data_IF_288858869478
#
_entry.id   IF_288858869478
#
_cell.length_a   1.000
_cell.length_b   1.000
_cell.length_c   1.000
_cell.angle_alpha   90.00
_cell.angle_beta   90.00
_cell.angle_gamma   90.00
#
_symmetry.space_group_name_H-M   'P 1'
#
loop_
_entity.id
_entity.type
_entity.pdbx_description
1 polymer ?
#
# COMPACT_ATOMS: atom_id res chain seq x y z
N UNK A 1 -8.78 18.25 1.22
CA UNK A 1 -8.42 18.00 2.60
C UNK A 1 -9.57 18.07 3.80
N UNK A 2 -10.25 18.97 4.02
CA UNK A 2 -11.43 19.04 4.92
C UNK A 2 -12.20 17.95 5.26
N UNK A 3 -12.32 16.68 4.46
CA UNK A 3 -12.93 15.79 4.37
C UNK A 3 -12.59 14.88 5.33
N UNK A 4 -11.32 15.37 5.52
CA UNK A 4 -10.60 14.20 6.29
C UNK A 4 -10.96 14.53 8.32
N UNK A 5 -11.12 15.96 8.30
CA UNK A 5 -11.48 16.14 10.00
C UNK A 5 -12.76 16.01 10.40
N UNK A 6 -13.44 15.11 9.60
CA UNK A 6 -14.72 13.74 9.66
C UNK A 6 -14.51 12.90 10.74
N UNK A 7 -13.09 12.31 10.62
CA UNK A 7 -12.96 10.84 10.68
C UNK A 7 -12.77 10.82 12.15
N UNK A 8 -13.01 9.21 13.03
CA UNK A 8 -12.78 9.86 13.96
C UNK A 8 -12.11 9.13 15.33
N UNK A 9 -10.68 9.13 14.39
CA UNK A 9 -9.26 8.90 15.34
C UNK A 9 -8.32 9.89 14.52
N UNK A 10 -6.82 10.04 15.00
CA UNK A 10 -6.15 10.75 14.43
C UNK A 10 -6.12 10.63 13.08
N UNK A 11 -6.10 11.46 12.86
CA UNK A 11 -5.88 12.49 11.01
C UNK A 11 -4.64 12.06 9.89
N UNK A 12 -3.78 12.45 10.72
CA UNK A 12 -2.24 12.56 9.94
C UNK A 12 -2.05 11.76 9.52
N UNK A 13 -2.42 10.27 10.25
CA UNK A 13 -1.38 9.15 9.56
C UNK A 13 -2.40 8.48 8.51
N UNK A 14 -3.29 9.12 8.65
CA UNK A 14 -4.69 8.76 7.27
C UNK A 14 -4.49 9.36 6.21
N UNK A 15 -4.36 10.72 6.28
CA UNK A 15 -3.73 12.14 5.28
C UNK A 15 -2.39 11.24 5.12
N UNK A 16 -1.30 11.53 5.56
CA UNK A 16 -0.20 10.79 4.74
C UNK A 16 -0.52 9.51 4.31
N UNK A 17 -1.24 8.80 4.64
CA UNK A 17 -1.30 7.37 3.75
C UNK A 17 -2.11 7.82 2.22
N UNK A 18 -2.38 8.99 2.21
CA UNK A 18 -3.46 9.67 1.16
C UNK A 18 -2.53 9.83 0.50
N UNK A 19 -1.61 11.21 1.19
CA UNK A 19 -0.81 12.09 -0.32
C UNK A 19 0.49 10.39 -0.22
N UNK A 20 0.94 9.65 0.40
CA UNK A 20 1.91 8.55 -0.46
C UNK A 20 1.34 7.85 -1.45
N UNK A 21 -0.21 7.14 -1.65
CA UNK A 21 -0.79 6.86 -2.54
C UNK A 21 -0.74 7.64 -3.60
N UNK A 22 -1.49 9.27 -3.50
CA UNK A 22 -1.08 10.15 -4.53
C UNK A 22 -0.24 10.23 -5.38
N UNK A 23 1.11 10.36 -4.61
CA UNK A 23 2.54 10.59 -5.31
C UNK A 23 2.82 9.25 -5.87
N UNK A 24 2.73 8.36 -5.81
CA UNK A 24 2.79 7.14 -6.81
C UNK A 24 1.49 7.20 -7.38
N UNK A 25 0.49 7.14 -7.44
CA UNK A 25 -0.24 7.17 -8.61
C UNK A 25 -0.30 8.31 -9.23
N UNK A 26 0.47 9.18 -9.31
CA UNK A 26 0.71 10.11 -10.71
C UNK A 26 1.94 10.10 -10.88
N UNK A 27 2.71 9.63 -10.30
CA UNK A 27 4.37 8.90 -10.77
C UNK A 27 4.11 7.50 -11.90
N UNK A 28 2.72 6.89 -11.68
CA UNK A 28 2.60 5.70 -12.12
C UNK A 28 2.78 5.81 -13.75
N UNK A 29 2.16 7.04 -14.59
CA UNK A 29 3.05 6.46 -16.39
C UNK A 29 4.35 6.15 -16.51
N UNK A 30 5.10 6.68 -15.25
CA UNK A 30 6.53 6.56 -15.56
C UNK A 30 7.26 5.43 -15.08
N UNK A 31 6.92 4.03 -14.08
CA UNK A 31 7.30 3.39 -13.75
C UNK A 31 7.60 2.52 -14.95
N UNK A 32 6.68 1.69 -15.76
CA UNK A 32 7.31 0.43 -16.50
C UNK A 32 8.33 1.34 -17.21
N UNK A 33 9.06 2.64 -17.90
CA UNK A 33 9.77 3.21 -18.22
C UNK A 33 11.05 2.72 -17.37
N UNK A 34 10.79 3.69 -15.88
CA UNK A 34 12.06 3.42 -15.12
C UNK A 34 12.52 1.77 -14.88
N UNK A 35 11.57 1.16 -14.26
CA UNK A 35 11.57 -0.76 -14.33
C UNK A 35 12.47 -0.99 -15.65
N UNK A 36 11.91 -0.50 -16.60
CA UNK A 36 12.89 -1.10 -17.87
C UNK A 36 14.43 -0.85 -17.85
N UNK A 37 14.32 0.52 -17.95
CA UNK A 37 15.60 1.30 -18.06
C UNK A 37 16.36 1.01 -17.02
N UNK A 38 16.16 0.76 -15.49
CA UNK A 38 16.63 0.05 -14.26
C UNK A 38 17.05 -1.49 -14.69
N UNK A 39 16.62 -2.22 -15.24
CA UNK A 39 16.74 -3.37 -15.44
C UNK A 39 18.36 -3.69 -16.31
N UNK A 40 18.50 -2.86 -17.83
CA UNK A 40 18.96 -2.54 -18.49
C UNK A 40 19.82 -1.95 -18.41
N UNK A 41 20.19 -0.64 -17.54
CA UNK A 41 21.45 -0.15 -17.15
C UNK A 41 22.07 -0.65 -15.81
N UNK A 42 21.55 -1.27 -15.18
CA UNK A 42 22.09 -1.37 -13.63
C UNK A 42 21.79 -2.91 -13.24
N UNK A 43 21.37 -3.86 -14.04
CA UNK A 43 21.01 -4.97 -13.81
C UNK A 43 20.64 -5.22 -12.19
N UNK A 44 19.72 -3.87 -11.97
CA UNK A 44 19.11 -4.07 -10.58
C UNK A 44 17.63 -4.57 -10.59
N UNK A 45 17.25 -4.74 -9.35
CA UNK A 45 15.95 -5.26 -8.62
C UNK A 45 14.73 -4.23 -9.10
N UNK A 46 14.44 -5.18 -9.99
CA UNK A 46 12.77 -4.30 -10.70
C UNK A 46 11.98 -4.43 -9.85
N UNK A 47 12.12 -4.58 -8.56
CA UNK A 47 11.74 -4.45 -7.57
C UNK A 47 11.29 -2.69 -6.72
N UNK A 48 12.68 -2.28 -7.45
CA UNK A 48 12.38 -0.64 -7.22
C UNK A 48 11.47 -0.01 -7.19
N UNK A 49 11.05 -0.14 -8.84
CA UNK A 49 9.92 0.35 -9.61
C UNK A 49 8.17 -0.69 -9.29
N UNK A 50 7.56 -0.94 -8.11
CA UNK A 50 6.78 -1.31 -8.01
C UNK A 50 5.49 -1.21 -8.94
N UNK A 51 5.25 -1.80 -9.87
CA UNK A 51 3.57 -1.64 -10.54
C UNK A 51 2.86 -2.15 -10.29
N UNK A 52 2.69 -2.18 -8.86
CA UNK A 52 1.28 -2.78 -8.12
C UNK A 52 1.04 -1.85 -6.86
N UNK A 53 -0.28 -1.17 -6.71
CA UNK A 53 -0.16 -0.85 -5.44
C UNK A 53 -1.46 -1.48 -5.10
N UNK A 54 -1.67 -1.38 -3.67
CA UNK A 54 -2.78 -1.97 -2.73
C UNK A 54 -3.39 -1.31 -1.82
N UNK A 55 -4.60 -0.70 -1.60
CA UNK A 55 -4.82 0.06 -0.79
C UNK A 55 -6.10 -0.52 -0.10
N UNK A 56 -5.49 -1.04 1.12
CA UNK A 56 -6.76 -1.75 2.10
C UNK A 56 -7.47 -1.02 3.22
N UNK A 57 -8.46 -1.51 3.95
CA UNK A 57 -8.61 -0.40 4.98
C UNK A 57 -10.49 -0.88 4.74
N UNK A 58 -10.84 -0.55 5.84
CA UNK A 58 -12.65 -0.87 6.59
C UNK A 58 -13.40 0.12 5.34
N UNK A 59 -14.60 -0.80 5.47
CA UNK A 59 -15.55 -0.11 4.80
C UNK A 59 -16.22 1.65 4.87
N UNK A 60 -16.66 2.72 3.92
CA UNK A 60 -16.02 4.01 4.26
C UNK A 60 -15.31 4.79 4.83
N UNK A 61 -14.08 3.69 4.88
CA UNK A 61 -12.50 4.55 4.76
C UNK A 61 -12.49 5.78 3.72
N UNK A 62 -12.95 5.89 2.72
CA UNK A 62 -13.34 6.74 1.09
C UNK A 62 -12.42 6.61 0.39
N UNK A 63 -11.64 4.97 0.09
CA UNK A 63 -10.55 4.56 -0.90
C UNK A 63 -11.47 4.62 -2.56
N UNK A 64 -12.31 4.83 -2.84
CA UNK A 64 -12.88 4.57 -4.54
C UNK A 64 -12.93 5.83 -4.24
N UNK A 65 -13.94 6.66 -3.30
CA UNK A 65 -13.98 8.91 -3.86
C UNK A 65 -12.44 9.03 -4.24
N UNK A 66 -11.50 8.70 -2.87
CA UNK A 66 -10.08 8.74 -3.33
C UNK A 66 -9.54 9.24 -4.56
N UNK A 67 -9.74 7.47 -5.66
CA UNK A 67 -9.32 7.18 -6.67
C UNK A 67 -10.02 8.16 -7.81
N UNK A 68 -11.75 7.92 -7.74
CA UNK A 68 -12.09 8.84 -8.53
C UNK A 68 -11.15 10.49 -8.56
N UNK A 69 -11.55 11.27 -7.34
CA UNK A 69 -10.88 12.39 -7.22
C UNK A 69 -9.07 12.61 -7.91
N UNK A 70 -8.40 11.34 -7.64
CA UNK A 70 -7.23 11.72 -8.08
C UNK A 70 -7.34 11.26 -9.84
N UNK A 71 -8.04 10.10 -10.17
CA UNK A 71 -8.85 10.38 -11.57
C UNK A 71 -8.96 11.68 -12.12
N UNK A 72 -10.11 12.21 -11.72
CA UNK A 72 -10.23 13.07 -12.18
C UNK A 72 -9.41 14.81 -12.26
N UNK A 73 -8.38 14.66 -11.00
CA UNK A 73 -7.53 15.56 -11.44
C UNK A 73 -6.58 15.08 -12.03
N UNK A 74 -6.45 13.95 -12.29
CA UNK A 74 -5.14 13.77 -13.93
C UNK A 74 -6.00 13.65 -15.32
N UNK A 75 -7.03 13.93 -15.24
CA UNK A 75 -7.98 13.28 -16.98
C UNK A 75 -8.71 13.95 -17.04
N UNK A 76 -9.17 14.93 -15.94
CA UNK A 76 -10.77 15.38 -16.00
C UNK A 76 -11.72 14.46 -16.08
N UNK A 77 -11.93 13.47 -16.39
CA UNK A 77 -12.95 12.18 -16.38
C UNK A 77 -12.33 10.79 -15.03
N UNK A 78 -14.07 11.09 -14.24
CA UNK A 78 -13.80 10.11 -13.32
C UNK A 78 -14.78 8.86 -13.92
N UNK A 79 -14.07 8.02 -14.71
CA UNK A 79 -14.22 6.90 -15.31
C UNK A 79 -14.58 5.47 -13.80
N UNK A 80 -15.85 4.98 -14.00
CA UNK A 80 -16.08 3.97 -12.95
C UNK A 80 -15.44 3.05 -12.72
N UNK A 81 -14.85 2.43 -11.67
CA UNK A 81 -13.75 1.70 -11.44
C UNK A 81 -13.84 0.43 -11.75
N UNK A 82 -12.86 -0.84 -12.28
CA UNK A 82 -12.78 -1.90 -12.94
C UNK A 82 -13.77 -2.44 -11.78
N UNK A 83 -15.12 -3.28 -12.42
CA UNK A 83 -15.18 -4.76 -11.57
C UNK A 83 -14.27 -5.09 -11.45
N UNK A 84 -13.59 -6.42 -10.22
CA UNK A 84 -13.49 -7.72 -10.30
C UNK A 84 -14.23 -8.45 -11.05
N UNK A 85 -15.81 -8.91 -11.17
CA UNK A 85 -16.21 -9.48 -11.70
C UNK A 85 -16.13 -9.79 -13.30
N UNK A 86 -16.25 -8.23 -13.80
CA UNK A 86 -15.47 -8.00 -15.02
C UNK A 86 -14.53 -8.61 -15.91
N UNK A 87 -13.86 -7.88 -15.18
CA UNK A 87 -12.23 -7.77 -15.33
C UNK A 87 -10.70 -8.68 -14.45
N UNK A 88 -11.61 -8.98 -13.40
CA UNK A 88 -10.40 -10.14 -12.77
C UNK A 88 -10.50 -11.27 -13.19
N UNK A 89 -9.63 -11.94 -14.48
CA UNK A 89 -9.12 -12.54 -15.21
C UNK A 89 -7.50 -12.37 -15.75
N UNK A 90 -6.73 -13.67 -15.62
CA UNK A 90 -5.42 -13.27 -15.93
C UNK A 90 -5.18 -12.47 -17.54
N UNK A 91 -6.30 -13.49 -18.61
CA UNK A 91 -6.21 -12.81 -19.47
C UNK A 91 -6.73 -11.13 -19.52
N UNK A 92 -7.63 -11.06 -18.93
CA UNK A 92 -8.00 -9.57 -19.06
C UNK A 92 -7.07 -8.57 -18.46
N UNK A 93 -6.62 -8.70 -17.35
CA UNK A 93 -5.19 -8.10 -16.51
C UNK A 93 -4.46 -7.36 -17.64
N UNK A 94 -4.08 -8.63 -18.21
CA UNK A 94 -2.74 -9.02 -18.84
C UNK A 94 -2.81 -7.37 -20.16
N UNK A 95 -4.11 -7.91 -20.73
CA UNK A 95 -4.99 -6.82 -21.95
C UNK A 95 -5.13 -5.66 -21.37
N UNK A 96 -5.81 -4.88 -20.33
CA UNK A 96 -5.54 -3.90 -19.73
C UNK A 96 -4.46 -3.25 -19.72
N UNK A 97 -3.35 -3.99 -19.36
CA UNK A 97 -2.16 -3.87 -18.73
C UNK A 97 -1.43 -3.25 -20.15
N UNK A 98 -1.70 -3.87 -21.17
CA UNK A 98 -1.06 -3.47 -22.18
C UNK A 98 -1.57 -2.38 -23.31
N UNK A 99 -2.96 -2.40 -23.22
CA UNK A 99 -3.87 -1.21 -23.82
C UNK A 99 -3.55 -0.20 -23.62
N UNK A 100 -3.89 0.23 -22.12
CA UNK A 100 -4.26 1.09 -21.50
C UNK A 100 -2.77 1.82 -21.11
N UNK A 101 -1.42 1.67 -21.77
CA UNK A 101 -0.62 2.09 -21.42
C UNK A 101 -0.08 3.66 -20.38
N UNK A 102 0.37 3.15 -19.90
CA UNK A 102 0.64 4.02 -18.19
C UNK A 102 -0.47 4.56 -17.84
N UNK A 103 -1.80 4.72 -18.15
CA UNK A 103 -2.92 5.10 -17.42
C UNK A 103 -2.97 4.02 -16.06
N UNK A 104 -3.25 4.81 -14.56
CA UNK A 104 -3.42 3.64 -13.52
C UNK A 104 -4.91 3.32 -13.58
N UNK A 105 -4.82 1.47 -13.25
CA UNK A 105 -6.09 0.98 -13.58
C UNK A 105 -6.43 0.64 -12.25
N UNK A 106 -7.57 1.03 -11.80
CA UNK A 106 -8.15 0.97 -10.76
C UNK A 106 -9.20 -0.25 -10.23
N UNK A 107 -8.78 -1.37 -9.44
CA UNK A 107 -9.87 -2.70 -9.44
C UNK A 107 -10.56 -2.63 -8.46
N UNK A 108 -11.64 -2.46 -7.87
CA UNK A 108 -12.21 -1.89 -6.15
C UNK A 108 -12.86 -3.49 -6.28
N UNK A 109 -13.37 -3.41 -4.45
CA UNK A 109 -13.94 -4.79 -3.93
C UNK A 109 -12.77 -5.90 -4.41
N UNK A 110 -12.23 -6.13 -4.02
CA UNK A 110 -10.79 -7.38 -4.34
C UNK A 110 -11.39 -8.36 -3.49
N UNK A 111 -12.52 -9.40 -3.23
CA UNK A 111 -12.64 -10.21 -2.48
C UNK A 111 -11.37 -11.25 -2.15
N UNK A 112 -11.45 -12.27 -1.17
CA UNK A 112 -10.72 -13.19 -0.98
C UNK A 112 -10.67 -14.29 -1.46
N UNK A 113 -11.49 -14.65 -2.19
CA UNK A 113 -11.58 -15.67 -3.88
C UNK A 113 -10.45 -14.96 -4.80
N UNK A 114 -10.85 -13.99 -4.63
CA UNK A 114 -9.64 -13.32 -6.10
C UNK A 114 -8.43 -13.11 -6.03
N UNK A 115 -8.34 -13.18 -4.64
CA UNK A 115 -6.48 -12.41 -4.47
C UNK A 115 -5.56 -13.59 -5.08
N UNK A 116 -5.52 -15.01 -6.02
CA UNK A 116 -5.18 -15.54 -6.20
C UNK A 116 -5.12 -15.12 -7.89
N UNK A 117 -5.27 -14.00 -8.28
CA UNK A 117 -5.22 -13.93 -9.52
C UNK A 117 -4.35 -12.71 -9.58
N UNK A 118 -4.95 -11.86 -8.44
CA UNK A 118 -3.53 -10.29 -7.99
C UNK A 118 -2.00 -11.47 -7.54
N UNK A 119 -1.79 -12.68 -7.10
CA UNK A 119 -0.81 -13.39 -7.44
C UNK A 119 -0.41 -14.14 -8.18
N UNK A 120 -1.12 -14.21 -9.11
CA UNK A 120 -0.74 -14.74 -10.42
C UNK A 120 -0.27 -13.30 -11.31
N UNK A 121 -0.68 -12.39 -11.23
CA UNK A 121 -0.40 -10.98 -12.59
C UNK A 121 0.78 -10.97 -11.71
N UNK A 122 1.29 -10.35 -10.04
CA UNK A 122 1.94 -10.24 -9.86
C UNK A 122 3.51 -10.73 -9.97
N UNK A 123 3.77 -12.00 -9.79
CA UNK A 123 4.45 -13.58 -10.05
C UNK A 123 4.79 -12.98 -11.58
N UNK A 124 3.86 -13.29 -12.24
CA UNK A 124 4.60 -13.15 -13.63
C UNK A 124 4.64 -11.77 -14.38
N UNK A 125 4.44 -10.69 -14.15
CA UNK A 125 5.29 -9.61 -14.58
C UNK A 125 6.86 -9.47 -14.71
N UNK A 126 7.44 -10.32 -14.08
CA UNK A 126 8.93 -10.57 -13.99
C UNK A 126 9.13 -10.97 -15.52
N UNK A 127 8.91 -11.28 -15.69
CA UNK A 127 8.86 -12.35 -17.42
C UNK A 127 8.46 -11.40 -18.10
N UNK A 128 7.76 -10.54 -18.47
CA UNK A 128 7.16 -10.08 -19.51
C UNK A 128 8.35 -8.19 -19.67
N UNK A 129 8.85 -8.20 -18.98
CA UNK A 129 8.87 -6.38 -18.80
C UNK A 129 10.69 -6.59 -19.33
N UNK A 130 11.20 -8.21 -20.02
CA UNK A 130 12.61 -8.36 -19.92
C UNK A 130 12.96 -8.52 -21.73
N UNK A 131 11.87 -8.40 -22.17
CA UNK A 131 12.03 -8.11 -23.86
C UNK A 131 11.60 -7.06 -24.51
N UNK A 132 10.66 -6.45 -24.42
CA UNK A 132 10.79 -5.35 -25.03
C UNK A 132 9.99 -3.84 -24.33
N UNK A 133 10.33 -2.69 -24.44
CA UNK A 133 10.03 -1.90 -23.57
C UNK A 133 8.36 -1.32 -23.97
N UNK A 134 7.41 -2.19 -23.17
CA UNK A 134 5.96 -1.61 -23.01
C UNK A 134 5.60 -0.63 -21.91
N UNK A 135 5.03 0.57 -22.70
CA UNK A 135 4.41 1.36 -21.59
C UNK A 135 3.32 0.87 -20.78
N UNK A 136 3.57 0.01 -19.40
CA UNK A 136 2.45 -1.23 -19.13
C UNK A 136 1.87 -0.35 -17.77
N UNK A 137 0.85 -0.51 -17.64
CA UNK A 137 -0.20 0.23 -17.04
C UNK A 137 0.04 -0.06 -15.30
N UNK A 138 0.11 0.38 -14.26
CA UNK A 138 0.07 0.21 -13.01
C UNK A 138 -1.43 -0.41 -12.42
N UNK A 139 -1.74 -1.16 -11.71
CA UNK A 139 -2.65 -1.88 -11.13
C UNK A 139 -2.54 -0.99 -9.91
N UNK A 140 -4.00 -0.57 -9.03
CA UNK A 140 -4.62 -0.24 -7.74
C UNK A 140 -5.10 -0.85 -7.66
N UNK A 141 -5.52 -1.74 -6.47
CA UNK A 141 -5.95 -3.39 -5.86
C UNK A 141 -6.39 -2.21 -4.39
N UNK A 142 -8.18 -2.09 -4.51
CA UNK A 142 -8.74 -1.62 -3.63
C UNK A 142 -9.39 -2.89 -3.08
N UNK A 143 -9.11 -2.93 -2.03
CA UNK A 143 -10.37 -4.13 -0.56
C UNK A 143 -9.97 -3.60 0.37
N UNK A 144 -11.63 -4.41 1.34
CA UNK A 144 -11.74 -4.50 2.32
C UNK A 144 -10.80 -5.73 4.04
N UNK A 145 -10.77 -6.44 2.92
CA UNK A 145 -9.81 -7.56 3.49
C UNK A 145 -8.59 -7.78 2.89
N UNK A 146 -7.86 -8.14 3.68
CA UNK A 146 -6.20 -8.53 2.50
C UNK A 146 -6.17 -10.05 2.98
N UNK A 147 -5.62 -10.57 2.11
CA UNK A 147 -5.60 -12.25 2.17
C UNK A 147 -4.05 -12.09 2.69
N UNK A 148 -3.29 -11.68 4.25
CA UNK A 148 -2.58 -11.65 4.51
C UNK A 148 -1.53 -13.23 4.27
N UNK A 149 -2.05 -13.96 3.78
CA UNK A 149 -1.69 -15.42 3.78
C UNK A 149 0.11 -15.27 3.27
N UNK A 150 -0.23 -14.51 1.78
CA UNK A 150 0.64 -14.26 0.71
C UNK A 150 1.66 -12.93 0.77
N UNK A 151 2.57 -13.70 1.44
CA UNK A 151 3.93 -12.79 1.38
C UNK A 151 4.87 -12.28 0.37
N UNK A 152 4.43 -13.30 -0.13
CA UNK A 152 5.62 -13.39 -1.34
C UNK A 152 5.19 -12.00 -2.37
N UNK A 153 3.87 -11.87 -2.34
CA UNK A 153 3.05 -10.67 -2.90
C UNK A 153 3.92 -9.16 -1.97
N UNK A 154 4.06 -9.15 -0.96
CA UNK A 154 4.06 -7.54 -0.11
C UNK A 154 5.74 -7.40 -0.43
N UNK A 155 6.23 -7.96 -1.42
CA UNK A 155 8.00 -7.84 -1.72
C UNK A 155 7.73 -6.94 -2.73
N UNK A 156 6.50 -6.55 -3.86
CA UNK A 156 6.14 -6.62 -5.18
C UNK A 156 5.17 -5.24 -4.99
N UNK A 157 4.10 -5.06 -3.82
CA UNK A 157 3.20 -4.30 -4.11
C UNK A 157 3.19 -3.51 -2.72
N UNK A 158 3.22 -1.95 -3.51
CA UNK A 158 3.21 -0.99 -2.33
C UNK A 158 1.59 -1.01 -1.93
N UNK A 159 1.67 -1.07 -0.24
CA UNK A 159 0.86 -0.94 0.55
C UNK A 159 0.80 0.02 1.14
N UNK A 160 -0.88 0.29 0.98
CA UNK A 160 -1.37 1.55 1.78
C UNK A 160 -2.33 1.18 2.54
N UNK A 161 -2.99 1.29 4.00
CA UNK A 161 -3.53 0.81 5.14
C UNK A 161 -4.08 2.25 5.38
N UNK A 162 -5.51 2.03 5.11
CA UNK A 162 -6.65 3.20 5.61
C UNK A 162 -7.44 2.48 6.79
N UNK A 163 -7.22 3.11 8.09
CA UNK A 163 -7.60 2.83 9.69
C UNK A 163 -8.84 2.72 10.15
N UNK A 164 -9.21 4.32 9.22
CA UNK A 164 -11.06 4.76 9.94
C UNK A 164 -11.50 5.09 8.86
N UNK A 165 -12.70 4.79 9.28
CA UNK A 165 -14.28 5.40 9.01
C UNK A 165 -14.91 6.59 9.41
N UNK A 166 -15.66 7.04 8.34
CA UNK A 166 -16.40 7.85 8.46
C UNK A 166 -17.84 7.06 8.62
N UNK A 167 -18.78 8.15 9.52
CA UNK A 167 -20.03 7.97 10.04
C UNK A 167 -20.72 8.10 8.72
N UNK A 168 -21.71 7.21 8.94
CA UNK A 168 -22.46 7.32 7.69
C UNK A 168 -23.25 8.78 7.64
N UNK A 169 -24.07 9.18 8.77
CA UNK A 169 -24.52 10.91 8.27
C UNK A 169 -23.15 11.65 7.74
N UNK A 170 -21.80 11.16 8.35
CA UNK A 170 -20.87 12.38 8.08
C UNK A 170 -20.43 12.16 6.40
N UNK A 171 -20.35 10.66 5.90
CA UNK A 171 -20.56 9.91 4.58
C UNK A 171 -20.83 10.72 3.76
N UNK A 172 -22.48 10.62 3.88
CA UNK A 172 -23.49 11.61 2.96
C UNK A 172 -22.93 13.17 2.30
N UNK A 173 -23.03 13.61 3.88
CA UNK A 173 -22.63 14.75 3.52
C UNK A 173 -21.37 15.61 2.81
N UNK A 174 -20.45 14.35 2.85
CA UNK A 174 -18.77 14.44 2.09
C UNK A 174 -18.93 14.49 1.05
N UNK A 175 -19.88 13.08 0.48
CA UNK A 175 -19.90 12.93 -0.81
C UNK A 175 -20.73 14.20 -1.75
N UNK A 176 -21.82 14.72 -1.20
CA UNK A 176 -22.20 15.61 -1.92
C UNK A 176 -21.22 17.23 -2.08
N UNK A 177 -20.41 16.97 -1.20
CA UNK A 177 -19.24 18.27 -1.31
C UNK A 177 -18.16 17.73 -2.36
N UNK A 178 -17.75 16.91 -2.17
CA UNK A 178 -16.89 16.08 -3.18
C UNK A 178 -17.17 15.76 -4.53
N UNK A 179 -18.23 16.02 -4.73
CA UNK A 179 -19.27 16.29 -6.21
C UNK A 179 -18.76 16.95 -6.81
N UNK A 180 -19.56 18.19 -5.97
CA UNK A 180 -19.22 19.53 -5.86
C UNK A 180 -17.51 19.70 -6.61
N UNK A 181 -17.17 19.87 -5.76
CA UNK A 181 -15.38 19.91 -5.82
C UNK A 181 -14.72 18.96 -7.21
N UNK A 182 -15.12 17.54 -7.64
CA UNK A 182 -14.93 16.86 -9.02
C UNK A 182 -15.16 17.62 -10.21
N UNK A 183 -16.62 18.33 -9.89
CA UNK A 183 -16.90 19.10 -11.17
C UNK A 183 -16.26 20.39 -11.57
N UNK A 184 -15.58 21.06 -10.78
CA UNK A 184 -14.81 21.77 -10.84
C UNK A 184 -13.26 21.63 -11.44
N UNK A 185 -13.17 20.23 -10.79
CA UNK A 185 -11.74 20.08 -11.34
C UNK A 185 -11.06 19.66 -12.17
N UNK A 186 -9.54 20.25 -12.38
CA UNK A 186 -9.44 20.44 -13.73
C UNK A 186 -7.90 19.48 -13.87
N UNK A 187 -7.25 19.31 -14.63
CA UNK A 187 -6.25 18.70 -14.83
C UNK A 187 -4.79 19.44 -15.14
N UNK A 188 -5.27 20.66 -14.61
CA UNK A 188 -3.85 21.71 -14.71
C UNK A 188 -2.91 21.76 -14.01
N UNK A 189 -3.13 21.05 -12.91
CA UNK A 189 -1.86 20.82 -11.68
C UNK A 189 -1.15 19.62 -12.41
N UNK A 190 -2.03 18.16 -12.61
CA UNK A 190 -1.50 17.41 -13.14
C UNK A 190 -0.38 17.49 -14.59
N UNK A 191 -0.93 18.31 -15.06
CA UNK A 191 -0.37 18.67 -16.52
C UNK A 191 1.11 19.34 -16.11
N UNK A 192 1.08 20.33 -15.09
CA UNK A 192 2.23 21.02 -15.08
C UNK A 192 3.25 20.38 -13.69
N UNK A 193 2.45 19.04 -13.19
CA UNK A 193 3.63 17.95 -12.48
C UNK A 193 3.81 16.85 -13.81
N UNK A 194 3.03 16.51 -14.85
CA UNK A 194 3.87 15.76 -15.54
C UNK A 194 4.99 16.48 -16.43
N UNK A 195 4.69 17.91 -17.08
CA UNK A 195 5.92 18.33 -17.80
C UNK A 195 7.44 18.64 -16.67
N UNK A 196 7.34 18.32 -15.25
CA UNK A 196 8.46 18.49 -14.58
C UNK A 196 9.11 17.34 -14.48
N UNK A 197 7.82 16.17 -14.26
CA UNK A 197 8.38 14.85 -14.19
C UNK A 197 9.10 14.38 -15.47
N UNK A 198 8.52 14.56 -16.60
CA UNK A 198 9.51 14.06 -17.79
C UNK A 198 10.89 14.72 -17.92
N UNK A 199 11.35 15.84 -17.65
CA UNK A 199 12.57 16.43 -17.25
C UNK A 199 13.14 15.38 -16.26
N UNK A 200 13.05 15.01 -15.00
CA UNK A 200 13.37 14.53 -14.06
C UNK A 200 13.52 13.22 -14.30
N UNK A 201 12.64 12.65 -15.18
CA UNK A 201 13.36 10.81 -15.31
C UNK A 201 14.22 10.67 -16.76
N UNK A 202 14.15 12.06 -17.48
CA UNK A 202 15.01 11.71 -18.24
C UNK A 202 16.13 12.25 -17.72
N UNK A 203 16.61 12.89 -16.66
CA UNK A 203 17.79 13.25 -16.15
C UNK A 203 17.95 12.22 -15.62
N UNK A 204 17.06 11.46 -14.58
CA UNK A 204 17.20 10.07 -13.84
C UNK A 204 17.71 9.06 -14.54
N UNK A 205 17.04 9.04 -16.21
CA UNK A 205 17.42 7.93 -16.75
C UNK A 205 19.01 7.87 -17.43
N UNK A 206 19.68 9.15 -18.05
CA UNK A 206 20.92 9.35 -17.78
C UNK A 206 21.97 9.56 -16.72
N UNK A 207 21.69 9.46 -15.42
CA UNK A 207 22.43 9.06 -14.62
C UNK A 207 22.54 7.79 -14.30
N UNK A 208 21.08 6.92 -14.46
CA UNK A 208 21.48 5.28 -14.15
C UNK A 208 22.63 4.83 -16.05
N UNK A 209 22.28 5.28 -16.60
CA UNK A 209 23.30 5.17 -17.94
C UNK A 209 24.44 5.13 -17.38
N UNK A 210 25.45 6.78 -16.95
CA UNK A 210 26.67 7.21 -17.04
C UNK A 210 26.86 6.37 -15.71
N UNK A 211 26.22 5.39 -14.70
CA UNK A 211 26.47 5.09 -13.55
C UNK A 211 26.17 3.48 -13.57
N UNK A 212 26.62 3.08 -15.39
CA UNK A 212 26.50 1.47 -15.47
C UNK A 212 26.87 0.67 -14.79
N UNK A 213 28.76 1.03 -14.50
CA UNK A 213 29.93 0.34 -13.92
C UNK A 213 29.85 0.65 -12.32
N UNK A 214 29.14 1.51 -11.65
CA UNK A 214 29.39 1.36 -10.57
C UNK A 214 28.71 0.47 -9.45
N UNK A 215 29.36 -0.17 -8.90
CA UNK A 215 28.92 -0.98 -7.79
C UNK A 215 27.55 -0.44 -7.06
N UNK A 216 26.70 -0.59 -7.11
CA UNK A 216 25.08 -0.20 -7.41
C UNK A 216 24.15 0.02 -6.34
N UNK A 217 25.08 -0.90 -4.89
CA UNK A 217 24.16 -1.46 -3.64
C UNK A 217 23.70 0.33 -3.06
N UNK A 218 24.71 1.26 -3.43
CA UNK A 218 24.36 2.32 -2.21
C UNK A 218 23.73 3.55 -2.97
N UNK A 219 24.02 3.34 -4.27
CA UNK A 219 22.90 4.01 -5.63
C UNK A 219 21.83 3.81 -6.11
N UNK A 220 20.53 4.36 -4.94
CA UNK A 220 19.13 3.95 -5.70
C UNK A 220 18.58 5.80 -6.02
N UNK A 221 18.22 5.58 -7.07
CA UNK A 221 17.27 6.64 -7.84
C UNK A 221 15.95 7.08 -6.52
N UNK A 222 15.63 8.10 -5.82
CA UNK A 222 14.35 8.29 -5.21
C UNK A 222 14.06 9.19 -6.32
N UNK A 223 13.41 8.23 -6.96
CA UNK A 223 12.05 8.90 -7.68
C UNK A 223 10.96 9.14 -7.13
N UNK A 224 10.77 8.85 -5.77
CA UNK A 224 8.91 8.78 -5.35
C UNK A 224 9.49 10.21 -4.76
N UNK A 225 10.78 10.52 -3.92
CA UNK A 225 11.62 12.31 -3.40
C UNK A 225 11.11 13.13 -4.46
N UNK A 226 11.68 13.07 -5.56
CA UNK A 226 11.75 13.75 -6.80
C UNK A 226 10.04 14.30 -7.13
N UNK A 227 9.24 13.09 -7.28
CA UNK A 227 8.28 13.16 -7.55
C UNK A 227 6.65 13.97 -6.48
N UNK A 228 7.21 13.44 -5.31
CA UNK A 228 6.92 14.23 -3.64
C UNK A 228 7.20 15.78 -3.85
N UNK A 229 8.83 16.08 -4.40
CA UNK A 229 8.91 17.74 -4.04
C UNK A 229 8.27 18.31 -5.49
N UNK A 230 8.37 17.72 -6.37
CA UNK A 230 7.77 18.28 -7.71
C UNK A 230 6.20 18.81 -7.28
N UNK A 231 5.58 17.83 -6.37
CA UNK A 231 4.14 18.40 -5.72
C UNK A 231 4.21 19.04 -4.81
N UNK A 232 5.19 19.21 -4.11
CA UNK A 232 5.14 19.95 -2.73
C UNK A 232 5.41 21.79 -3.58
N UNK A 233 6.66 21.67 -4.20
CA UNK A 233 6.49 23.10 -5.43
C UNK A 233 5.75 23.91 -6.08
N UNK A 234 4.56 22.93 -6.58
CA UNK A 234 3.80 23.08 -7.41
C UNK A 234 2.74 23.93 -6.25
N UNK A 235 2.66 23.03 -5.44
CA UNK A 235 1.59 23.77 -4.38
C UNK A 235 2.02 25.42 -3.55
N UNK A 236 3.52 25.33 -3.40
CA UNK A 236 3.67 26.42 -2.92
C UNK A 236 3.64 27.65 -4.36
N UNK A 237 3.87 27.29 -5.69
CA UNK A 237 3.91 28.23 -6.66
C UNK A 237 2.44 28.73 -6.64
N UNK A 238 1.35 28.00 -6.40
CA UNK A 238 0.04 28.30 -6.30
C UNK A 238 0.18 29.26 -5.01
N UNK A 239 1.06 29.52 -4.19
CA UNK A 239 0.44 30.44 -3.23
C UNK A 239 -0.04 29.67 -2.14
N UNK A 240 -0.35 28.19 -1.95
CA UNK A 240 -0.98 27.21 -0.78
C UNK A 240 -0.41 26.83 -0.05
N UNK A 241 -0.65 26.52 1.43
CA UNK A 241 -0.28 25.79 2.33
C UNK A 241 0.46 24.54 1.73
N UNK A 242 1.36 24.18 2.05
CA UNK A 242 1.70 22.58 2.29
C UNK A 242 1.26 21.78 3.00
N UNK A 243 0.44 21.18 2.91
CA UNK A 243 -0.22 20.07 4.34
C UNK A 243 1.29 19.46 5.00
N UNK A 244 1.16 19.64 6.08
CA UNK A 244 2.20 18.85 7.10
C UNK A 244 2.35 17.54 6.96
N UNK A 245 1.53 16.47 6.63
CA UNK A 245 1.37 15.08 5.93
C UNK A 245 1.85 14.66 4.54
N UNK A 246 2.20 16.07 3.79
CA UNK A 246 2.82 15.74 2.24
C UNK A 246 4.46 15.96 2.85
N UNK A 247 4.69 15.18 3.13
CA UNK A 247 6.41 14.73 3.44
C UNK A 247 7.33 14.56 2.44
N UNK A 248 8.75 14.47 2.41
CA UNK A 248 9.51 13.99 1.20
C UNK A 248 9.47 12.68 1.32
N UNK A 249 8.50 12.07 1.02
CA UNK A 249 8.35 10.67 0.78
C UNK A 249 9.81 9.95 -0.02
N UNK A 250 10.36 9.19 0.43
CA UNK A 250 11.61 8.52 0.09
C UNK A 250 11.33 6.80 -0.13
N UNK A 251 11.91 6.36 -1.09
CA UNK A 251 11.35 4.82 -1.42
C UNK A 251 11.13 3.80 -0.36
N UNK A 252 12.21 3.76 0.35
CA UNK A 252 11.75 2.98 1.68
C UNK A 252 10.48 3.28 2.41
N UNK A 253 10.01 4.87 2.02
CA UNK A 253 8.55 4.61 2.22
C UNK A 253 7.29 3.50 1.46
N UNK A 254 8.09 3.23 0.43
CA UNK A 254 7.15 2.48 -0.52
C UNK A 254 7.44 1.22 -0.50
N UNK A 255 8.30 0.62 -0.60
CA UNK A 255 8.96 -0.52 -0.86
C UNK A 255 9.78 -1.07 0.08
N UNK A 256 10.65 -2.12 0.43
CA UNK A 256 11.18 -2.98 1.65
C UNK A 256 10.07 -3.61 2.83
N UNK A 257 11.00 -3.41 3.98
CA UNK A 257 9.85 -4.05 5.11
C UNK A 257 8.64 -3.16 5.69
N UNK A 258 8.66 -1.85 4.71
CA UNK A 258 7.67 -1.08 5.82
C UNK A 258 6.52 -1.98 5.40
N UNK A 259 5.89 -2.34 3.70
CA UNK A 259 5.16 -3.02 3.75
C UNK A 259 4.79 -4.79 4.27
N UNK A 260 5.92 -5.30 4.24
CA UNK A 260 5.74 -6.32 4.74
C UNK A 260 6.12 -5.92 6.07
N UNK A 261 5.91 -5.02 6.93
CA UNK A 261 5.88 -4.89 8.69
C UNK A 261 4.09 -4.70 8.75
N UNK A 262 3.27 -3.57 7.59
CA UNK A 262 2.38 -3.79 7.87
C UNK A 262 1.35 -4.42 7.12
N UNK A 263 1.71 -5.49 6.47
CA UNK A 263 1.07 -6.80 6.62
C UNK A 263 1.18 -8.03 7.79
N UNK A 264 2.68 -7.58 8.27
CA UNK A 264 2.77 -8.80 9.39
C UNK A 264 1.89 -7.86 10.35
N UNK A 265 1.52 -6.82 10.74
CA UNK A 265 0.67 -6.01 11.95
C UNK A 265 -0.44 -6.40 11.68
N UNK A 266 -1.45 -6.85 10.48
CA UNK A 266 -2.63 -7.01 10.29
C UNK A 266 -3.07 -8.51 11.06
N UNK A 267 -2.00 -9.25 10.14
CA UNK A 267 -2.20 -10.83 10.31
C UNK A 267 -1.99 -10.82 12.21
N UNK A 268 -1.04 -10.11 12.52
CA UNK A 268 -1.34 -10.46 13.88
C UNK A 268 -2.47 -9.75 14.83
N UNK A 269 -2.81 -8.58 14.25
CA UNK A 269 -4.70 -8.04 14.42
C UNK A 269 -5.70 -8.89 14.45
N UNK A 270 -5.60 -9.17 13.31
CA UNK A 270 -6.86 -10.70 12.49
C UNK A 270 -6.65 -11.73 13.87
N UNK A 271 -5.43 -12.47 13.77
CA UNK A 271 -5.43 -13.36 14.51
C UNK A 271 -5.80 -13.12 16.06
N UNK A 272 -5.51 -12.22 16.34
CA UNK A 272 -6.23 -11.80 17.91
C UNK A 272 -6.97 -11.54 17.90
N UNK A 273 -8.41 -11.36 16.70
CA UNK A 273 -9.24 -10.75 16.66
C UNK A 273 -10.26 -12.00 16.48
N UNK A 274 -9.51 -13.36 15.60
CA UNK A 274 -10.61 -14.04 15.46
C UNK A 274 -10.21 -15.35 16.13
N UNK A 275 -9.24 -15.70 16.56
CA UNK A 275 -8.35 -16.49 17.32
C UNK A 275 -7.55 -16.22 19.14
N UNK A 276 -8.06 -15.23 20.05
CA UNK A 276 -7.75 -14.23 20.58
C UNK A 276 -7.27 -16.16 21.69
N UNK A 277 -7.65 -16.58 22.01
CA UNK A 277 -7.04 -18.29 22.70
C UNK A 277 -6.04 -18.36 22.56
N UNK A 278 -5.57 -18.44 21.14
CA UNK A 278 -4.00 -18.86 20.53
C UNK A 278 -2.76 -17.61 21.38
N UNK A 279 -3.26 -16.53 21.71
CA UNK A 279 -2.58 -15.51 22.46
C UNK A 279 -2.18 -15.83 23.84
N UNK A 280 -1.17 -15.84 24.33
CA UNK A 280 -1.07 -15.89 26.16
C UNK A 280 -0.29 -14.82 26.15
N UNK A 281 -0.40 -13.97 26.94
CA UNK A 281 0.11 -12.50 27.15
C UNK A 281 0.60 -12.84 29.02
N UNK A 282 2.04 -12.60 28.47
CA UNK A 282 2.58 -12.32 30.17
C UNK A 282 3.31 -10.65 30.19
N UNK A 283 2.34 -9.98 30.92
CA UNK A 283 2.37 -8.71 31.49
C UNK A 283 4.03 -8.36 32.48
N UNK A 284 4.26 -9.88 33.26
CA UNK A 284 5.25 -9.25 34.11
C UNK A 284 6.52 -9.39 33.73
N UNK A 285 6.28 -10.32 32.75
CA UNK A 285 7.97 -10.72 31.80
C UNK A 285 8.01 -9.61 30.47
N UNK A 286 6.76 -9.08 30.35
CA UNK A 286 6.86 -8.53 28.79
C UNK A 286 6.79 -9.60 27.95
N UNK A 287 6.42 -10.89 27.75
CA UNK A 287 6.61 -11.59 26.62
C UNK A 287 5.03 -11.95 26.22
N UNK A 288 4.54 -11.88 24.70
CA UNK A 288 3.64 -12.12 23.88
C UNK A 288 4.14 -13.46 23.43
N UNK A 289 3.42 -14.90 23.68
CA UNK A 289 3.34 -16.10 23.17
C UNK A 289 1.81 -16.16 22.03
N UNK A 290 2.32 -16.40 21.12
CA UNK A 290 1.14 -16.80 19.72
C UNK A 290 1.26 -18.32 19.65
N UNK A 291 0.31 -19.12 19.95
CA UNK A 291 0.43 -20.63 20.19
C UNK A 291 -0.62 -20.74 18.80
N UNK A 292 -0.11 -21.78 17.63
CA UNK A 292 -0.56 -21.93 16.55
C UNK A 292 -0.71 -23.90 16.60
N UNK A 293 -0.62 -24.02 17.55
CA UNK A 293 -0.85 -26.06 18.07
C UNK A 293 -1.99 -26.43 17.56
N UNK A 294 -3.00 -25.73 17.68
CA UNK A 294 -4.62 -26.13 17.54
C UNK A 294 -4.71 -25.56 16.32
N UNK A 295 -4.65 -24.52 15.41
CA UNK A 295 -4.84 -24.04 14.33
C UNK A 295 -5.33 -25.18 13.12
N UNK A 296 -6.19 -25.17 12.83
CA UNK A 296 -6.89 -26.15 11.72
C UNK A 296 -6.60 -26.29 10.25
N UNK A 297 -5.23 -25.60 9.93
CA UNK A 297 -5.08 -25.32 8.38
C UNK A 297 -3.14 -25.52 9.06
N UNK A 298 -2.57 -26.99 9.32
CA UNK A 298 -1.42 -26.75 9.63
C UNK A 298 -0.54 -26.18 8.61
N UNK A 299 -0.72 -26.39 7.25
CA UNK A 299 0.15 -25.48 6.27
C UNK A 299 0.18 -23.91 6.26
N UNK A 300 -1.36 -23.43 6.36
CA UNK A 300 -1.25 -22.19 6.98
C UNK A 300 -0.72 -21.60 8.45
N UNK A 301 -0.87 -22.44 9.78
CA UNK A 301 0.19 -22.01 10.53
C UNK A 301 1.24 -22.08 10.15
N UNK A 302 2.11 -22.86 9.48
CA UNK A 302 3.30 -22.78 9.32
C UNK A 302 3.85 -21.84 8.38
N UNK A 303 3.27 -21.54 7.45
CA UNK A 303 3.45 -20.03 7.03
C UNK A 303 3.15 -19.08 7.96
N UNK A 304 2.39 -18.35 8.63
CA UNK A 304 2.24 -17.87 9.41
C UNK A 304 3.41 -17.86 10.65
N UNK A 305 3.27 -18.81 10.83
CA UNK A 305 5.05 -19.06 12.09
C UNK A 305 6.38 -18.39 11.35
N UNK A 306 6.67 -18.97 10.11
CA UNK A 306 7.55 -18.60 9.15
C UNK A 306 7.55 -16.75 8.88
N UNK A 307 6.41 -16.51 8.56
CA UNK A 307 6.23 -14.96 8.38
C UNK A 307 6.66 -13.93 9.87
N UNK A 308 6.15 -14.64 10.84
CA UNK A 308 6.85 -13.87 12.12
C UNK A 308 7.90 -14.25 12.21
N UNK A 309 8.65 -15.31 11.86
CA UNK A 309 10.10 -15.67 12.25
C UNK A 309 10.93 -14.22 11.50
N UNK A 310 10.83 -14.27 10.37
CA UNK A 310 11.76 -13.28 9.13
C UNK A 310 11.18 -12.40 8.71
N UNK A 311 9.99 -11.77 9.53
CA UNK A 311 9.48 -10.46 9.13
C UNK A 311 8.95 -9.09 9.71
N UNK A 312 9.13 -9.86 11.01
CA UNK A 312 9.01 -9.12 12.42
C UNK A 312 10.31 -8.35 12.19
N UNK A 313 10.39 -6.75 12.56
CA UNK A 313 11.33 -5.90 12.64
C UNK A 313 12.28 -6.92 14.19
N UNK A 314 13.50 -6.02 14.25
CA UNK A 314 14.46 -7.04 14.79
C UNK A 314 14.28 -6.95 16.35
N UNK A 315 13.58 -5.32 16.53
CA UNK A 315 13.04 -4.92 18.32
C UNK A 315 12.36 -6.02 19.21
N UNK A 316 11.66 -6.97 17.85
CA UNK A 316 10.65 -7.51 18.82
C UNK A 316 11.21 -8.93 19.19
N UNK A 317 12.20 -9.15 18.87
CA UNK A 317 12.56 -10.39 19.32
C UNK A 317 12.35 -11.76 18.80
N UNK A 318 11.48 -11.51 17.92
CA UNK A 318 10.34 -12.83 17.40
C UNK A 318 11.39 -14.15 17.78
N UNK A 319 11.37 -15.79 18.68
CA UNK A 319 11.45 -16.79 18.42
C UNK A 319 10.48 -18.01 17.89
N UNK A 320 10.81 -18.14 17.26
CA UNK A 320 9.90 -19.68 16.70
C UNK A 320 9.98 -21.09 17.05
N UNK A 321 9.41 -21.67 18.23
CA UNK A 321 9.86 -22.99 18.09
C UNK A 321 8.86 -23.67 18.33
N UNK A 322 8.59 -25.18 17.42
CA UNK A 322 7.81 -25.88 17.08
C UNK A 322 6.34 -24.82 16.52
N UNK A 323 5.13 -25.02 17.33
CA UNK A 323 3.94 -24.40 16.38
C UNK A 323 3.75 -23.08 17.67
N UNK A 324 5.00 -22.39 18.12
CA UNK A 324 4.63 -21.33 19.23
C UNK A 324 6.09 -19.67 18.87
N UNK A 325 5.08 -18.93 18.40
CA UNK A 325 6.14 -17.78 18.07
C UNK A 325 6.23 -16.76 19.50
N UNK A 326 6.88 -16.23 20.14
CA UNK A 326 7.55 -15.57 21.35
C UNK A 326 8.26 -14.32 21.02
N UNK A 327 7.44 -13.65 21.39
CA UNK A 327 8.05 -11.80 21.31
C UNK A 327 8.02 -11.52 22.34
N UNK A 328 8.44 -9.81 22.50
CA UNK A 328 8.32 -8.70 23.48
C UNK A 328 6.93 -8.21 22.99
N UNK A 329 6.11 -8.12 24.34
CA UNK A 329 4.61 -7.65 24.52
C UNK A 329 4.78 -6.51 23.98
N UNK A 330 5.20 -5.19 25.11
CA UNK A 330 5.27 -3.87 24.54
C UNK A 330 5.55 -3.27 23.75
N UNK A 331 6.90 -3.92 22.72
CA UNK A 331 7.12 -3.41 21.54
C UNK A 331 6.21 -4.05 20.32
N UNK A 332 5.98 -5.43 20.62
CA UNK A 332 4.44 -5.75 19.55
C UNK A 332 3.23 -5.14 19.26
N UNK A 333 2.73 -4.55 20.86
CA UNK A 333 1.92 -3.77 20.90
C UNK A 333 1.89 -2.54 20.34
N UNK A 334 3.31 -1.52 20.79
CA UNK A 334 3.53 -0.47 19.53
C UNK A 334 3.57 -0.84 18.22
N UNK A 335 4.31 -2.12 17.75
CA UNK A 335 4.16 -2.03 16.48
C UNK A 335 2.79 -2.04 15.55
N UNK A 336 1.76 -2.96 16.38
CA UNK A 336 0.76 -3.38 15.76
C UNK A 336 -0.59 -2.12 16.32
N UNK A 337 0.27 -1.23 17.11
CA UNK A 337 -0.56 -0.17 17.28
C UNK A 337 -1.63 -0.41 18.32
N UNK A 338 -2.35 -1.70 18.90
CA UNK A 338 -3.50 -1.93 20.00
C UNK A 338 -2.71 -3.32 20.89
N UNK A 339 -3.70 -3.22 21.85
CA UNK A 339 -3.19 -3.86 22.87
C UNK A 339 -3.61 -5.23 23.26
N UNK A 340 -3.29 -6.29 23.56
CA UNK A 340 -3.84 -7.45 23.79
C UNK A 340 -4.93 -7.88 24.90
N UNK A 341 -5.27 -6.93 24.84
CA UNK A 341 -6.24 -7.10 26.09
C UNK A 341 -7.57 -8.13 25.55
N UNK A 342 -7.90 -9.12 25.98
CA UNK A 342 -8.89 -9.76 25.95
C UNK A 342 -10.09 -9.43 26.52
N UNK A 343 -11.36 -8.64 25.39
CA UNK A 343 -12.73 -7.84 25.47
C UNK A 343 -13.07 -8.79 27.12
N UNK A 344 -13.13 -8.21 28.06
CA UNK A 344 -14.16 -8.68 29.40
C UNK A 344 -15.72 -8.65 28.56
N UNK A 345 -15.76 -10.23 28.80
CA UNK A 345 -17.31 -10.34 28.91
C UNK A 345 -18.38 -9.17 29.48
N UNK A 346 -19.46 -8.71 29.03
CA UNK A 346 -20.27 -8.04 29.39
C UNK A 346 -20.69 -8.29 30.78
N UNK A 347 -20.74 -9.91 30.49
CA UNK A 347 -21.48 -10.87 32.20
C UNK A 347 -20.01 -10.29 33.14
N UNK A 348 -18.93 -10.47 33.05
CA UNK A 348 -18.11 -10.59 33.97
C UNK A 348 -17.35 -8.49 34.28
N UNK A 349 -18.36 -7.86 33.84
CA UNK A 349 -18.51 -6.66 34.21
C UNK A 349 -19.50 -6.55 35.26
N UNK A 350 -20.57 -6.82 35.34
CA UNK A 350 -22.06 -7.35 35.93
C UNK A 350 -22.06 -7.82 37.41
N UNK A 351 -21.03 -9.24 37.06
CA UNK A 351 -21.03 -10.49 38.29
C UNK A 351 -19.31 -10.06 38.84
N UNK A 352 -18.71 -8.65 38.51
CA UNK A 352 -16.98 -9.17 39.25
C UNK A 352 -17.26 -7.62 40.31
#
# INVERSE_FOLDING_TARGET
>A
MDGYSNFTKDTSRLKRQYWKALNYIFLSPFIARLRYEAEKFSQRDERLFPMYMLIYGSSDAGKTAFINMTQQLMFEDSRDLLSQDDWFSNEKMTYLKNVMKGYPLAIDEITSTKWKYVDNIVKKDDDLLKQEFINHSVFVFLSNNVDTTKYEISKRVIVIKLDNQLTRKKAVGNGKNIKILMKNMTNAFYRKYLSRMFVAVDDLIKEMEENESVDTKEWVPDIFNVSANIIIDLIKEAELEVPNELEQFNWEDYTGDSAIWELTSLMLKTEFSENPDMFNVNRKENILTVDFSNYSDKSKARKKLKTLENELPANLECKVIGDKATMYLSETERFIGTSFEKKKNFLQKIFG
#
